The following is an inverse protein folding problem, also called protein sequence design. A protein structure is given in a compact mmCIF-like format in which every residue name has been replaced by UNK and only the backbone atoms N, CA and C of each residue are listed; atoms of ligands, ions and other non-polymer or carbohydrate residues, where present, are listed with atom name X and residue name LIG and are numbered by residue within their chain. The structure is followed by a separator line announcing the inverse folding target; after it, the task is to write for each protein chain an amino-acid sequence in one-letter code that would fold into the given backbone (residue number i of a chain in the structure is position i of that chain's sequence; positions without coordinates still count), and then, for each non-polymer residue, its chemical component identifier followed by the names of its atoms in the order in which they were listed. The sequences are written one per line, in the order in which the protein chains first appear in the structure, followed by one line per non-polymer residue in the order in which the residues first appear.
data_IF_332610930544
#
_entry.id   IF_332610930544
#
_cell.length_a   1.000
_cell.length_b   1.000
_cell.length_c   1.000
_cell.angle_alpha   90.00
_cell.angle_beta   90.00
_cell.angle_gamma   90.00
#
_symmetry.space_group_name_H-M   'P 1'
#
loop_
_entity.id
_entity.type
_entity.pdbx_description
1 polymer ?
#
# COMPACT_ATOMS: atom_id res chain seq x y z
N UNK A 1 -54.28 -28.90 -46.44
CA UNK A 1 -54.37 -28.72 -44.80
C UNK A 1 -54.00 -28.67 -43.82
N UNK A 2 -53.36 -28.12 -42.76
CA UNK A 2 -52.82 -27.98 -41.39
C UNK A 2 -52.53 -29.34 -40.71
N UNK A 3 -51.47 -29.85 -40.58
CA UNK A 3 -51.28 -30.66 -38.60
C UNK A 3 -49.84 -30.50 -38.70
N UNK A 4 -49.00 -29.84 -38.14
CA UNK A 4 -48.73 -29.40 -36.67
C UNK A 4 -47.62 -30.62 -36.24
N UNK A 5 -46.54 -29.25 -35.54
CA UNK A 5 -46.23 -29.42 -34.56
C UNK A 5 -45.14 -30.70 -33.64
N UNK A 6 -43.74 -30.91 -33.62
CA UNK A 6 -43.55 -31.66 -32.35
C UNK A 6 -41.95 -31.19 -32.03
N UNK A 7 -41.84 -30.13 -31.61
CA UNK A 7 -40.32 -29.51 -30.28
C UNK A 7 -40.65 -30.34 -29.57
N UNK A 8 -39.73 -31.46 -29.22
CA UNK A 8 -39.51 -31.72 -28.12
C UNK A 8 -38.10 -31.07 -27.48
N UNK A 9 -38.99 -29.95 -26.09
CA UNK A 9 -37.71 -29.43 -25.74
C UNK A 9 -37.54 -30.28 -24.31
N UNK A 10 -36.95 -30.80 -24.44
CA UNK A 10 -36.01 -31.81 -23.65
C UNK A 10 -35.68 -30.98 -22.45
N UNK A 11 -36.92 -30.85 -21.72
CA UNK A 11 -36.68 -29.79 -20.22
C UNK A 11 -35.32 -30.51 -19.22
N UNK A 12 -34.69 -29.57 -18.92
CA UNK A 12 -33.67 -30.31 -17.93
C UNK A 12 -33.88 -30.78 -16.69
N UNK A 13 -34.54 -31.37 -16.28
CA UNK A 13 -34.77 -31.92 -15.11
C UNK A 13 -33.45 -32.61 -14.39
N UNK A 14 -32.59 -31.26 -14.12
CA UNK A 14 -31.58 -31.77 -13.41
C UNK A 14 -32.42 -32.60 -11.89
N UNK A 15 -31.66 -33.85 -11.72
CA UNK A 15 -31.98 -34.57 -10.22
C UNK A 15 -31.37 -33.48 -9.49
N UNK A 16 -32.09 -33.71 -8.41
CA UNK A 16 -31.79 -32.68 -6.94
C UNK A 16 -30.30 -33.46 -6.63
N UNK A 17 -29.81 -34.92 -6.99
CA UNK A 17 -28.51 -35.45 -6.30
C UNK A 17 -27.65 -34.60 -7.77
N UNK A 18 -27.57 -34.21 -9.24
CA UNK A 18 -26.92 -33.84 -9.69
C UNK A 18 -26.40 -32.28 -9.37
N UNK A 19 -27.39 -31.69 -8.78
CA UNK A 19 -27.51 -30.39 -8.64
C UNK A 19 -26.56 -30.40 -6.88
N UNK A 20 -26.88 -31.26 -6.08
CA UNK A 20 -26.29 -31.36 -4.83
C UNK A 20 -24.24 -31.74 -5.39
N UNK A 21 -23.98 -32.83 -5.82
CA UNK A 21 -23.14 -33.18 -6.28
C UNK A 21 -22.24 -31.60 -7.40
N UNK A 22 -22.80 -31.33 -8.15
CA UNK A 22 -22.01 -29.48 -8.39
C UNK A 22 -21.86 -28.52 -7.67
N UNK A 23 -22.49 -28.90 -6.59
CA UNK A 23 -22.05 -27.89 -5.02
C UNK A 23 -21.28 -28.22 -4.55
N UNK A 24 -21.17 -29.62 -4.37
CA UNK A 24 -20.24 -29.70 -3.55
C UNK A 24 -18.73 -29.98 -4.39
N UNK A 25 -18.47 -30.25 -5.36
CA UNK A 25 -17.00 -29.77 -6.46
C UNK A 25 -17.33 -28.72 -6.66
N UNK A 26 -17.74 -27.90 -6.07
CA UNK A 26 -17.87 -26.60 -6.14
C UNK A 26 -16.98 -26.07 -4.82
N UNK A 27 -17.62 -26.61 -3.61
CA UNK A 27 -16.97 -26.18 -2.46
C UNK A 27 -15.52 -26.83 -2.08
N UNK A 28 -15.41 -28.05 -2.77
CA UNK A 28 -14.18 -29.06 -2.93
C UNK A 28 -13.36 -27.80 -3.63
N UNK A 29 -13.22 -27.51 -5.01
CA UNK A 29 -12.46 -26.54 -5.39
C UNK A 29 -12.11 -24.67 -4.56
N UNK A 30 -12.52 -24.40 -3.66
CA UNK A 30 -12.68 -23.10 -3.03
C UNK A 30 -12.22 -23.64 -1.33
N UNK A 31 -12.05 -24.92 -1.58
CA UNK A 31 -11.28 -25.42 -0.01
C UNK A 31 -9.89 -25.12 -0.68
N UNK A 32 -9.33 -25.95 -1.97
CA UNK A 32 -8.14 -25.83 -2.34
C UNK A 32 -7.95 -24.41 -2.46
N UNK A 33 -8.57 -24.03 -3.49
CA UNK A 33 -8.03 -22.40 -3.59
C UNK A 33 -7.59 -21.65 -2.20
N UNK A 34 -8.41 -21.71 -0.52
CA UNK A 34 -7.91 -21.23 0.40
C UNK A 34 -6.83 -22.06 0.76
N UNK A 35 -6.74 -22.70 0.71
CA UNK A 35 -5.12 -23.89 0.84
C UNK A 35 -3.89 -23.39 0.31
N UNK A 36 -4.22 -22.63 -1.06
CA UNK A 36 -3.15 -22.38 -1.71
C UNK A 36 -2.57 -20.96 -0.98
N UNK A 37 -3.62 -20.43 -0.73
CA UNK A 37 -3.83 -18.99 -0.55
C UNK A 37 -3.09 -18.89 1.16
N UNK A 38 -3.05 -20.03 2.05
CA UNK A 38 -2.17 -19.36 3.45
C UNK A 38 -1.03 -20.07 3.60
N UNK A 39 -0.06 -20.55 2.76
CA UNK A 39 0.79 -21.60 2.41
C UNK A 39 1.95 -20.00 1.45
N UNK A 40 0.95 -18.75 1.30
CA UNK A 40 1.71 -18.03 1.12
C UNK A 40 1.75 -16.72 1.69
N UNK A 41 1.61 -16.44 3.12
CA UNK A 41 1.32 -15.78 4.45
C UNK A 41 3.12 -16.25 4.61
N UNK A 42 4.10 -16.27 4.25
CA UNK A 42 5.05 -16.65 4.61
C UNK A 42 5.72 -15.19 5.59
N UNK A 43 5.35 -15.14 6.91
CA UNK A 43 5.78 -14.57 7.70
C UNK A 43 7.00 -13.82 8.18
N UNK A 44 7.88 -13.40 6.90
CA UNK A 44 8.91 -12.78 6.57
C UNK A 44 8.84 -11.78 6.50
N UNK A 45 7.82 -11.17 6.72
CA UNK A 45 7.79 -9.72 6.43
C UNK A 45 8.21 -8.56 8.20
N UNK A 46 8.96 -9.52 8.45
CA UNK A 46 10.05 -8.61 9.64
C UNK A 46 11.46 -8.66 9.19
N UNK A 47 11.89 -8.47 8.06
CA UNK A 47 13.00 -8.13 7.12
C UNK A 47 13.72 -6.56 8.09
N UNK A 48 13.88 -6.56 9.06
CA UNK A 48 15.23 -5.62 8.85
C UNK A 48 14.80 -4.31 8.86
N UNK A 49 13.71 -4.05 9.50
CA UNK A 49 13.14 -2.49 9.25
C UNK A 49 14.08 -2.32 11.08
N UNK A 50 15.30 -2.26 11.04
CA UNK A 50 16.44 -1.61 11.82
C UNK A 50 16.45 -0.28 10.76
N UNK A 51 15.64 0.33 10.44
CA UNK A 51 15.90 2.00 9.56
C UNK A 51 15.73 2.80 10.65
N UNK A 52 17.21 2.43 11.24
CA UNK A 52 17.31 4.12 11.90
C UNK A 52 16.65 4.95 12.28
N UNK A 53 16.54 4.76 13.32
CA UNK A 53 15.78 5.85 14.18
C UNK A 53 16.90 7.43 14.40
N UNK A 54 17.20 7.32 13.89
CA UNK A 54 18.18 8.58 13.63
C UNK A 54 17.29 9.59 13.20
N UNK A 55 16.20 9.85 12.75
CA UNK A 55 15.38 11.06 12.53
C UNK A 55 14.62 11.33 13.60
N UNK A 56 14.67 10.55 14.45
CA UNK A 56 13.55 10.80 15.83
C UNK A 56 14.84 12.18 17.00
N UNK A 57 15.75 12.03 16.64
CA UNK A 57 16.59 12.80 17.40
C UNK A 57 16.68 13.90 17.03
N UNK A 58 16.76 14.23 15.67
CA UNK A 58 16.89 15.68 15.20
C UNK A 58 15.70 16.58 15.52
N UNK A 59 14.74 16.00 15.31
CA UNK A 59 13.36 17.00 15.77
C UNK A 59 13.16 17.22 17.31
N UNK A 60 13.64 16.62 18.16
CA UNK A 60 13.94 16.64 19.79
C UNK A 60 14.59 17.65 20.11
N UNK A 61 16.11 18.14 19.27
CA UNK A 61 16.38 19.37 19.07
C UNK A 61 16.45 20.77 18.69
N UNK A 62 15.24 20.43 17.87
CA UNK A 62 14.25 21.60 17.62
C UNK A 62 14.16 22.88 18.54
N UNK A 63 14.82 24.13 18.47
CA UNK A 63 14.17 24.89 19.50
C UNK A 63 13.56 26.00 18.71
N UNK A 64 12.04 26.06 18.60
CA UNK A 64 11.00 26.84 17.82
C UNK A 64 11.55 28.44 18.34
N UNK A 65 12.17 28.73 19.53
CA UNK A 65 12.68 30.15 19.52
C UNK A 65 13.82 30.27 19.46
N UNK A 66 14.58 29.31 18.85
CA UNK A 66 15.81 29.52 18.60
C UNK A 66 15.79 30.60 16.97
N UNK A 67 17.20 30.72 16.48
CA UNK A 67 17.88 31.81 15.45
C UNK A 67 17.31 30.58 14.52
N UNK A 68 17.20 30.00 13.74
CA UNK A 68 16.68 29.16 12.58
C UNK A 68 14.99 28.38 12.77
N UNK A 69 14.42 28.79 11.53
CA UNK A 69 13.03 28.12 11.37
C UNK A 69 13.78 26.56 11.24
N UNK A 70 12.44 26.01 11.66
CA UNK A 70 12.40 24.22 10.93
C UNK A 70 13.35 24.06 9.71
N UNK A 71 13.24 24.09 8.52
CA UNK A 71 13.04 23.81 7.77
C UNK A 71 15.04 24.03 7.51
N UNK A 72 15.82 25.19 8.01
CA UNK A 72 16.95 25.54 8.10
C UNK A 72 17.97 24.29 9.16
N UNK A 73 17.25 24.57 10.20
CA UNK A 73 17.46 23.81 11.26
C UNK A 73 17.76 21.97 10.63
N UNK A 74 16.71 21.75 9.78
CA UNK A 74 16.72 20.50 9.58
C UNK A 74 17.20 20.29 8.27
N UNK A 75 17.51 20.75 7.40
CA UNK A 75 17.98 21.11 5.98
C UNK A 75 18.95 22.06 5.78
N UNK A 76 20.06 22.61 7.01
CA UNK A 76 21.00 23.75 6.56
C UNK A 76 20.80 24.39 5.34
N UNK A 77 22.01 24.12 4.47
CA UNK A 77 22.11 24.93 3.28
C UNK A 77 21.35 24.53 2.16
N UNK A 78 20.66 23.11 2.56
CA UNK A 78 19.61 22.89 1.40
C UNK A 78 18.17 22.69 1.42
N UNK A 79 17.83 23.68 2.59
CA UNK A 79 16.50 24.48 2.51
C UNK A 79 16.16 25.39 1.37
N UNK A 80 14.84 24.97 0.98
CA UNK A 80 14.22 25.94 0.19
C UNK A 80 13.85 27.10 0.31
N UNK A 81 14.14 28.08 -0.32
CA UNK A 81 14.25 29.22 0.12
C UNK A 81 12.51 29.47 0.21
N UNK A 82 11.55 28.85 -0.66
CA UNK A 82 10.02 29.24 -0.67
C UNK A 82 9.69 28.22 0.98
N UNK A 83 10.25 27.80 1.24
CA UNK A 83 10.04 27.02 3.01
C UNK A 83 10.36 27.85 4.04
N UNK A 84 11.48 29.04 3.51
CA UNK A 84 12.48 30.07 5.15
C UNK A 84 10.87 30.25 5.24
N UNK A 85 10.55 30.70 6.84
CA UNK A 85 9.51 31.14 7.83
C UNK A 85 10.33 32.13 8.20
N UNK A 86 9.98 33.17 8.34
CA UNK A 86 10.29 34.33 9.33
C UNK A 86 9.63 34.04 10.63
N UNK A 87 11.07 34.18 11.94
CA UNK A 87 11.90 34.83 11.99
C UNK A 87 13.20 33.85 11.60
N UNK A 88 13.65 33.84 10.56
CA UNK A 88 14.85 32.84 10.33
C UNK A 88 15.96 33.96 10.13
N UNK A 89 16.93 33.80 10.93
CA UNK A 89 18.72 34.43 10.92
C UNK A 89 19.64 33.52 9.63
N UNK A 90 19.20 32.80 9.21
CA UNK A 90 19.88 32.32 7.87
C UNK A 90 20.22 32.98 6.81
N UNK A 91 21.16 33.19 6.52
CA UNK A 91 21.92 34.08 5.26
C UNK A 91 22.50 33.17 4.58
N UNK A 92 21.81 32.50 3.83
CA UNK A 92 23.10 32.49 2.42
C UNK A 92 24.08 33.16 1.98
N UNK A 93 25.21 32.68 2.69
CA UNK A 93 26.60 33.04 2.44
C UNK A 93 26.75 33.17 0.50
N UNK A 94 26.10 34.35 -0.19
CA UNK A 94 26.38 34.26 -1.74
C UNK A 94 27.22 35.35 -1.85
N UNK A 95 28.58 35.14 -1.42
CA UNK A 95 30.34 35.67 -2.20
C UNK A 95 31.23 35.03 -1.01
N UNK A 96 32.14 34.78 -1.29
CA UNK A 96 32.89 35.02 -3.05
C UNK A 96 34.33 34.56 -3.12
N UNK A 97 34.90 33.83 -3.90
CA UNK A 97 36.38 33.68 -4.04
C UNK A 97 37.49 33.16 -3.02
N UNK A 98 37.53 32.14 -2.35
CA UNK A 98 39.14 31.57 -2.86
C UNK A 98 39.53 30.36 -3.57
N UNK A 99 40.45 30.42 -3.97
CA UNK A 99 41.02 28.73 -4.30
C UNK A 99 41.60 28.27 -2.79
#
# INVERSE_FOLDING_TARGET
MKSEKEVCAASPNVSYNDALFVRIAALEQKIDSMQINDRSRSKLRNYYRNISQSRSRSIKRFNPKGKYCFYHFKFGVRCRSEKCYSPCAWRENSGNSMM
#
